data_IF_766111824843
#
_entry.id   IF_766111824843
#
_cell.length_a   1.000
_cell.length_b   1.000
_cell.length_c   1.000
_cell.angle_alpha   90.00
_cell.angle_beta   90.00
_cell.angle_gamma   90.00
#
_symmetry.space_group_name_H-M   'P 1'
#
loop_
_entity.id
_entity.type
_entity.pdbx_description
1 polymer ?
#
# COMPACT_ATOMS: atom_id res chain seq x y z
N UNK A 1 -6.29 -1.20 2.87
CA UNK A 1 -7.24 -1.84 1.81
C UNK A 1 -6.64 -1.56 0.57
N UNK A 2 -7.57 -2.68 -0.26
CA UNK A 2 -6.38 -3.12 -1.24
C UNK A 2 -7.02 -2.08 -2.97
N UNK A 3 -8.21 -1.12 -1.87
CA UNK A 3 -8.68 0.62 -2.93
C UNK A 3 -8.43 1.62 -2.23
N UNK A 4 -7.66 1.62 -1.45
CA UNK A 4 -6.71 2.58 -1.07
C UNK A 4 -5.04 2.82 -0.99
N UNK A 5 -4.50 3.70 -1.69
CA UNK A 5 -3.00 3.80 -1.97
C UNK A 5 -2.62 5.00 -1.03
N UNK A 6 -1.42 4.59 -0.44
CA UNK A 6 -0.81 6.04 0.19
C UNK A 6 0.57 6.24 -0.82
N UNK A 7 0.14 7.61 -0.60
CA UNK A 7 0.98 8.43 -1.55
C UNK A 7 2.04 9.64 -0.45
N UNK A 8 3.80 9.20 -0.40
CA UNK A 8 4.72 10.25 0.21
C UNK A 8 4.82 10.76 -0.58
N UNK A 9 5.38 11.93 -0.61
CA UNK A 9 6.31 12.96 -1.45
C UNK A 9 6.90 14.10 -0.67
N UNK A 10 7.96 14.51 -1.26
CA UNK A 10 8.61 16.14 -0.41
C UNK A 10 9.24 16.56 -1.88
N UNK A 11 9.51 18.03 -1.78
CA UNK A 11 9.86 18.52 -3.07
C UNK A 11 11.90 18.13 -3.44
N UNK A 12 11.85 18.28 -4.54
CA UNK A 12 13.27 17.83 -5.46
C UNK A 12 13.41 16.55 -5.33
N UNK A 13 14.88 15.69 -5.58
CA UNK A 13 15.16 14.40 -5.53
C UNK A 13 13.98 13.07 -4.68
N UNK A 14 13.63 12.23 -5.11
CA UNK A 14 13.14 11.68 -4.67
C UNK A 14 14.33 10.27 -3.17
N UNK A 15 15.32 10.39 -3.52
CA UNK A 15 15.98 9.30 -2.34
C UNK A 15 16.21 9.79 -0.97
N UNK A 16 15.96 10.66 -0.90
CA UNK A 16 15.62 11.20 0.73
C UNK A 16 14.43 10.64 1.07
N UNK A 17 13.18 10.55 0.25
CA UNK A 17 11.77 10.41 0.57
C UNK A 17 11.68 8.83 1.01
N UNK A 18 12.69 8.22 -0.24
CA UNK A 18 12.95 6.57 0.11
C UNK A 18 14.02 6.24 1.09
N UNK A 19 15.30 7.06 1.72
CA UNK A 19 15.74 6.51 3.13
C UNK A 19 15.32 7.21 4.15
N UNK A 20 13.87 8.00 4.01
CA UNK A 20 13.84 7.85 5.13
C UNK A 20 14.67 9.27 6.18
N UNK A 21 15.35 9.94 5.30
CA UNK A 21 15.87 10.81 5.70
C UNK A 21 15.13 12.42 5.89
N UNK A 22 13.76 12.64 4.87
CA UNK A 22 13.46 13.50 5.09
C UNK A 22 11.95 13.30 5.66
N UNK A 23 11.43 14.58 6.22
CA UNK A 23 9.97 14.44 6.39
C UNK A 23 9.11 15.06 4.95
N UNK A 24 8.00 14.19 4.82
CA UNK A 24 7.21 13.36 3.59
C UNK A 24 5.82 14.36 3.92
N UNK A 25 5.00 14.55 3.22
CA UNK A 25 3.45 14.94 2.79
C UNK A 25 2.89 13.49 2.62
N UNK A 26 2.09 13.16 3.09
CA UNK A 26 1.80 12.12 3.31
C UNK A 26 -0.33 12.59 2.67
N UNK A 27 -0.42 11.28 1.71
CA UNK A 27 -2.03 11.60 1.47
C UNK A 27 -2.57 9.99 1.05
N UNK A 28 -3.65 9.92 1.97
CA UNK A 28 -4.15 8.47 1.89
C UNK A 28 -5.64 8.82 0.93
N UNK A 29 -5.53 7.68 -0.45
CA UNK A 29 -6.62 8.57 -1.58
C UNK A 29 -7.32 6.66 -1.53
N UNK A 30 -8.57 6.58 -1.64
CA UNK A 30 -9.25 5.72 -2.67
C UNK A 30 -9.02 5.70 -3.98
N UNK A 31 -8.50 4.42 -4.58
CA UNK A 31 -7.88 4.33 -5.60
C UNK A 31 -9.37 4.38 -6.60
N UNK A 32 -9.95 3.85 -6.58
CA UNK A 32 -11.68 3.74 -7.44
C UNK A 32 -11.83 4.71 -7.82
N UNK A 33 -12.36 6.15 -6.89
CA UNK A 33 -12.24 7.32 -6.86
C UNK A 33 -12.17 8.66 -7.05
N UNK A 34 -10.64 8.30 -6.61
CA UNK A 34 -9.91 9.13 -6.44
C UNK A 34 -10.18 10.27 -5.31
N UNK A 35 -11.07 10.02 -4.53
CA UNK A 35 -11.21 10.85 -3.47
C UNK A 35 -9.86 10.47 -1.95
N UNK A 36 -9.78 11.95 -1.77
CA UNK A 36 -8.46 12.49 -0.86
C UNK A 36 -9.28 11.71 0.55
N UNK A 37 -9.21 10.40 1.12
CA UNK A 37 -9.23 10.02 2.49
C UNK A 37 -8.77 10.78 3.55
N UNK A 38 -7.47 11.46 3.54
CA UNK A 38 -6.40 11.88 4.94
C UNK A 38 -5.62 12.44 3.93
N UNK A 39 -4.94 13.72 4.38
CA UNK A 39 -3.41 14.94 4.46
C UNK A 39 -3.23 14.79 5.82
N UNK A 40 -1.57 14.38 5.45
CA UNK A 40 -1.03 15.31 6.36
C UNK A 40 0.23 15.82 5.76
N UNK A 41 0.60 17.25 5.83
CA UNK A 41 1.48 18.25 5.28
C UNK A 41 2.57 18.27 6.49
N UNK A 42 3.58 17.79 6.29
CA UNK A 42 4.79 18.04 6.95
C UNK A 42 5.50 19.18 7.48
N UNK A 43 6.24 19.31 8.10
CA UNK A 43 7.26 20.69 7.81
C UNK A 43 8.27 20.61 7.59
N UNK A 44 8.49 20.69 6.17
CA UNK A 44 9.79 19.85 5.26
C UNK A 44 10.73 20.89 5.76
N UNK A 45 11.60 20.44 5.80
CA UNK A 45 12.96 21.35 6.31
C UNK A 45 14.32 21.57 5.20
N UNK A 46 14.45 20.29 4.24
CA UNK A 46 14.95 20.16 3.59
C UNK A 46 14.46 19.73 1.69
N UNK A 47 14.29 19.82 1.06
CA UNK A 47 15.01 19.23 -0.34
C UNK A 47 16.43 18.88 -1.23
N UNK A 48 16.14 17.53 -1.68
CA UNK A 48 17.29 17.27 -2.31
C UNK A 48 17.59 17.82 -3.69
N UNK A 49 18.95 18.71 -4.54
CA UNK A 49 18.68 18.59 -5.88
C UNK A 49 19.66 18.07 -6.33
N UNK A 50 19.76 17.79 -7.52
CA UNK A 50 21.10 18.16 -8.46
C UNK A 50 22.24 19.17 -8.11
N UNK A 51 23.81 18.56 -7.67
CA UNK A 51 24.42 19.81 -7.79
C UNK A 51 25.34 20.55 -8.77
N UNK A 52 25.71 21.23 -9.19
CA UNK A 52 25.84 21.91 -11.13
C UNK A 52 27.48 21.58 -10.81
N UNK A 53 27.92 21.09 -9.76
CA UNK A 53 29.34 19.91 -9.66
C UNK A 53 29.31 18.88 -10.17
N UNK A 54 27.88 18.02 -10.06
CA UNK A 54 27.92 16.45 -9.96
C UNK A 54 27.37 16.07 -8.51
N UNK A 55 26.48 15.05 -8.42
CA UNK A 55 26.25 14.36 -7.33
C UNK A 55 25.02 15.37 -6.75
N UNK A 56 24.75 15.61 -5.74
CA UNK A 56 23.32 15.99 -4.67
C UNK A 56 23.73 16.47 -3.93
N UNK A 57 22.82 17.71 -3.63
CA UNK A 57 23.06 18.16 -2.22
C UNK A 57 21.84 18.45 -1.92
N UNK A 58 21.54 18.60 -0.37
CA UNK A 58 20.56 19.36 0.18
C UNK A 58 20.32 20.52 0.54
N UNK A 59 19.05 21.23 0.07
CA UNK A 59 18.21 22.62 0.14
C UNK A 59 17.76 23.07 1.07
N UNK A 60 18.05 24.11 2.33
CA UNK A 60 17.44 24.18 3.04
C UNK A 60 15.79 25.29 2.47
N UNK A 61 14.96 24.74 2.77
CA UNK A 61 13.66 25.35 2.29
C UNK A 61 13.69 26.74 3.37
N UNK A 62 12.80 28.08 2.83
CA UNK A 62 12.06 28.66 3.37
C UNK A 62 10.96 28.37 4.26
N UNK A 63 10.71 29.16 5.16
CA UNK A 63 9.19 28.47 6.21
C UNK A 63 7.85 28.31 5.33
N UNK A 64 7.53 29.56 4.29
CA UNK A 64 6.72 28.94 3.76
C UNK A 64 6.77 27.83 2.85
N UNK A 65 7.40 27.43 2.40
CA UNK A 65 7.70 26.31 1.13
C UNK A 65 7.81 25.11 2.22
N UNK A 66 8.34 25.22 3.45
CA UNK A 66 8.47 23.85 4.29
C UNK A 66 6.86 23.37 4.57
N UNK A 67 5.76 24.03 4.67
CA UNK A 67 5.12 23.67 5.12
C UNK A 67 3.80 23.98 3.88
N UNK A 68 3.89 24.16 2.72
CA UNK A 68 3.24 23.61 1.43
C UNK A 68 3.19 22.58 0.80
N UNK A 69 1.97 22.43 0.83
CA UNK A 69 2.02 20.71 -0.31
C UNK A 69 2.94 20.70 -1.33
N UNK A 70 3.41 19.53 -1.09
CA UNK A 70 4.48 19.10 -2.19
C UNK A 70 3.53 19.01 -3.51
N UNK A 71 2.52 18.26 -3.48
CA UNK A 71 1.71 18.09 -4.75
C UNK A 71 0.15 18.96 -4.51
N UNK A 72 -0.19 18.91 -5.56
CA UNK A 72 -1.42 19.78 -6.39
C UNK A 72 -2.55 18.59 -6.08
N UNK A 73 -3.67 19.31 -6.21
CA UNK A 73 -4.69 17.64 -6.63
C UNK A 73 -5.00 17.31 -7.75
N UNK A 74 -4.38 17.94 -9.08
CA UNK A 74 -4.00 17.69 -10.20
C UNK A 74 -2.83 16.32 -10.39
N UNK A 75 -1.36 16.76 -9.12
CA UNK A 75 -0.59 15.62 -9.06
C UNK A 75 -1.03 14.48 -8.74
N UNK A 76 -1.80 14.65 -7.51
CA UNK A 76 -2.55 13.61 -6.69
C UNK A 76 -3.00 12.72 -7.62
N UNK A 77 -4.28 13.19 -8.52
CA UNK A 77 -4.96 12.60 -9.19
C UNK A 77 -3.73 11.47 -10.30
N UNK A 78 -2.90 12.37 -11.09
CA UNK A 78 -2.25 11.82 -11.98
C UNK A 78 -1.31 10.66 -11.68
N UNK A 79 -0.72 10.75 -10.34
CA UNK A 79 -0.07 9.49 -9.61
C UNK A 79 -1.28 8.63 -9.24
N UNK A 80 -2.33 8.73 -8.67
CA UNK A 80 -3.32 7.54 -8.76
C UNK A 80 -3.82 6.96 -10.22
N UNK A 81 -3.75 7.79 -11.07
CA UNK A 81 -4.34 7.12 -12.48
C UNK A 81 -2.74 6.30 -12.89
N UNK A 82 -2.02 6.41 -12.49
CA UNK A 82 -0.44 6.03 -12.79
C UNK A 82 -0.42 4.60 -12.21
N UNK A 83 -0.63 4.59 -11.00
CA UNK A 83 -0.91 3.50 -9.79
C UNK A 83 -1.49 2.32 -10.36
N UNK A 84 -3.00 2.90 -11.01
CA UNK A 84 -4.02 1.97 -11.38
C UNK A 84 -3.47 1.53 -12.90
N UNK A 85 -2.76 2.06 -13.66
CA UNK A 85 -2.76 1.52 -14.83
C UNK A 85 -1.23 1.02 -14.81
N UNK A 86 -0.41 0.89 -13.73
CA UNK A 86 0.49 -0.40 -13.61
C UNK A 86 0.24 -1.59 -12.32
N UNK A 87 -0.96 -1.23 -11.76
CA UNK A 87 -1.40 -2.67 -10.85
C UNK A 87 -2.27 -3.50 -12.10
N UNK A 88 -3.06 -2.45 -13.40
CA UNK A 88 -3.93 -3.14 -14.40
C UNK A 88 -3.06 -4.14 -15.40
N UNK A 89 -1.90 -3.43 -15.59
CA UNK A 89 -0.64 -4.12 -16.63
C UNK A 89 -0.15 -5.38 -15.68
N UNK A 90 0.53 -5.39 -14.49
CA UNK A 90 0.87 -6.57 -13.57
C UNK A 90 -0.33 -7.47 -13.00
N UNK A 91 -1.39 -6.94 -12.52
CA UNK A 91 -2.60 -7.63 -12.44
C UNK A 91 -2.19 -7.84 -10.87
N UNK A 92 -1.82 -7.36 -9.81
CA UNK A 92 -1.08 -7.38 -8.74
C UNK A 92 -0.62 -5.90 -8.10
N UNK A 93 -1.49 -5.71 -6.75
CA UNK A 93 -0.91 -4.70 -5.79
C UNK A 93 0.49 -4.23 -6.37
N UNK A 94 0.98 -2.41 -6.49
CA UNK A 94 2.41 -2.49 -6.91
C UNK A 94 3.05 -1.22 -5.88
N UNK A 95 4.33 -1.13 -5.19
CA UNK A 95 4.53 -0.13 -4.78
C UNK A 95 5.23 0.59 -6.02
N UNK A 96 5.06 1.97 -6.23
CA UNK A 96 6.10 2.44 -7.91
C UNK A 96 7.00 4.00 -6.77
N UNK A 97 8.21 4.20 -7.84
CA UNK A 97 8.23 5.43 -7.68
C UNK A 97 8.25 6.37 -8.76
N UNK A 98 8.43 7.16 -8.34
CA UNK A 98 7.71 8.52 -9.28
C UNK A 98 8.26 9.64 -9.30
N UNK A 99 8.36 10.85 -10.17
CA UNK A 99 8.76 12.22 -10.10
C UNK A 99 7.97 12.88 -10.86
N UNK A 100 7.93 14.17 -11.24
CA UNK A 100 7.62 15.38 -11.38
C UNK A 100 8.74 15.78 -12.04
N UNK A 101 9.04 15.54 -13.29
CA UNK A 101 10.04 16.77 -14.37
C UNK A 101 9.50 17.53 -15.31
N UNK A 102 9.61 19.12 -15.29
CA UNK A 102 8.89 19.90 -16.22
C UNK A 102 7.29 19.51 -15.94
N UNK A 103 6.66 19.60 -15.13
CA UNK A 103 5.50 19.03 -14.68
C UNK A 103 4.42 17.38 -15.66
N UNK A 104 5.79 16.81 -16.23
CA UNK A 104 4.97 16.08 -16.33
C UNK A 104 5.71 15.00 -15.54
N UNK A 105 4.98 13.68 -15.50
CA UNK A 105 4.59 12.56 -14.52
C UNK A 105 5.93 11.66 -14.87
N UNK A 106 6.55 11.12 -14.17
CA UNK A 106 7.45 10.12 -14.85
C UNK A 106 7.41 8.94 -13.82
N UNK A 107 7.02 7.77 -14.56
CA UNK A 107 7.36 6.50 -13.60
C UNK A 107 9.06 6.17 -13.37
N UNK A 108 9.60 5.99 -11.92
CA UNK A 108 11.30 5.28 -12.08
C UNK A 108 11.32 3.62 -11.25
N UNK A 109 10.29 3.31 -10.92
CA UNK A 109 10.22 2.06 -10.45
C UNK A 109 9.15 1.68 -10.04
N UNK A 110 9.01 0.17 -10.43
CA UNK A 110 7.69 -0.33 -9.82
C UNK A 110 8.13 -2.03 -9.22
N UNK A 111 7.57 -2.08 -7.90
CA UNK A 111 8.02 -3.43 -7.19
C UNK A 111 6.35 -3.85 -6.75
N UNK A 112 6.45 -5.30 -6.75
CA UNK A 112 4.98 -5.63 -6.41
C UNK A 112 5.00 -6.26 -5.01
N UNK A 113 3.74 -5.98 -3.98
CA UNK A 113 3.89 -5.34 -2.74
C UNK A 113 3.53 -7.04 -2.29
N UNK A 114 4.51 -8.20 -1.62
CA UNK A 114 4.79 -9.52 -1.35
C UNK A 114 3.84 -9.35 -0.24
N UNK A 115 4.07 -8.47 0.75
CA UNK A 115 3.80 -8.01 2.36
C UNK A 115 2.39 -7.86 2.67
N UNK A 116 0.80 -8.03 1.89
CA UNK A 116 -0.54 -7.72 2.17
C UNK A 116 -1.00 -8.97 3.23
N UNK A 117 -1.10 -7.87 4.32
CA UNK A 117 -1.61 -9.02 5.89
C UNK A 117 -3.32 -9.71 4.71
N UNK A 118 -3.51 -11.14 5.27
CA UNK A 118 -4.93 -11.06 4.87
C UNK A 118 -6.00 -10.98 5.18
N UNK A 119 -7.09 -10.41 4.05
CA UNK A 119 -8.35 -9.52 4.65
C UNK A 119 -8.56 -10.47 5.80
N UNK A 120 -9.49 -10.87 6.54
CA UNK A 120 -10.49 -11.43 6.63
C UNK A 120 -12.07 -11.38 6.65
N UNK A 121 -12.90 -12.25 5.72
CA UNK A 121 -13.98 -12.05 5.20
C UNK A 121 -14.92 -12.90 5.86
N UNK A 122 -16.13 -12.38 5.59
CA UNK A 122 -17.27 -13.73 6.65
C UNK A 122 -18.20 -14.06 5.68
N UNK A 123 -17.88 -13.72 4.11
CA UNK A 123 -18.90 -13.88 2.60
C UNK A 123 -18.97 -15.29 2.54
N UNK A 124 -17.91 -16.35 2.98
CA UNK A 124 -18.27 -17.81 2.48
C UNK A 124 -18.52 -18.07 3.48
N UNK A 125 -17.82 -17.79 4.69
CA UNK A 125 -18.20 -18.78 6.03
C UNK A 125 -19.48 -18.18 6.75
N UNK A 126 -20.36 -17.59 6.26
CA UNK A 126 -21.80 -17.04 6.81
C UNK A 126 -22.55 -17.15 6.33
N UNK A 127 -22.54 -18.63 5.00
CA UNK A 127 -23.38 -19.33 4.91
C UNK A 127 -23.31 -20.97 5.31
N UNK A 128 -21.97 -21.56 5.41
CA UNK A 128 -21.69 -23.13 6.26
C UNK A 128 -22.03 -22.55 8.13
N UNK A 129 -21.93 -21.07 8.51
CA UNK A 129 -21.88 -20.81 9.61
C UNK A 129 -22.57 -19.45 10.06
N UNK A 130 -23.28 -19.42 9.83
CA UNK A 130 -24.49 -18.64 9.94
C UNK A 130 -24.52 -18.21 11.50
N UNK A 131 -24.41 -18.39 12.34
CA UNK A 131 -24.75 -18.77 13.86
C UNK A 131 -23.29 -18.73 14.78
N UNK A 132 -23.80 -18.46 15.97
CA UNK A 132 -22.62 -18.75 16.86
C UNK A 132 -22.38 -19.80 16.87
N UNK A 133 -21.18 -20.63 16.74
CA UNK A 133 -20.72 -21.72 17.01
C UNK A 133 -19.83 -21.83 18.38
N UNK A 134 -20.46 -23.38 18.72
CA UNK A 134 -19.55 -23.61 20.63
C UNK A 134 -18.13 -23.86 20.30
N UNK A 135 -17.33 -24.05 20.99
CA UNK A 135 -15.76 -23.83 21.24
C UNK A 135 -15.54 -25.50 20.60
N UNK A 136 -16.40 -26.56 20.93
CA UNK A 136 -16.17 -27.88 20.52
C UNK A 136 -16.31 -28.07 18.70
N UNK A 137 -17.38 -27.04 18.46
CA UNK A 137 -17.47 -27.19 16.83
C UNK A 137 -16.19 -26.44 16.38
N UNK A 138 -15.67 -25.36 16.52
CA UNK A 138 -14.86 -24.66 16.59
C UNK A 138 -13.45 -25.57 16.15
N UNK A 139 -13.27 -26.17 17.31
CA UNK A 139 -11.91 -26.84 17.13
C UNK A 139 -11.74 -27.97 16.33
N UNK A 140 -13.26 -28.33 16.11
CA UNK A 140 -13.23 -29.54 14.72
C UNK A 140 -13.20 -29.02 13.62
N UNK A 141 -13.88 -28.21 13.28
CA UNK A 141 -13.85 -27.36 12.04
C UNK A 141 -12.69 -26.93 11.93
N UNK A 142 -11.98 -26.04 12.40
CA UNK A 142 -10.57 -25.56 12.35
C UNK A 142 -9.91 -26.60 11.89
N UNK A 143 -9.51 -27.48 12.95
CA UNK A 143 -8.44 -28.32 11.85
C UNK A 143 -8.61 -29.19 11.57
N UNK A 144 -9.92 -29.60 11.13
CA UNK A 144 -10.47 -30.66 9.45
C UNK A 144 -10.28 -29.83 8.50
N UNK A 145 -10.82 -28.94 8.37
CA UNK A 145 -10.76 -27.56 7.26
C UNK A 145 -8.92 -27.76 6.69
N UNK A 146 -8.19 -27.12 7.83
CA UNK A 146 -6.67 -26.74 7.84
C UNK A 146 -6.02 -28.06 7.10
N UNK A 147 -6.22 -29.69 7.85
CA UNK A 147 -5.72 -30.84 7.15
C UNK A 147 -6.34 -30.99 6.23
N UNK A 148 -7.62 -30.82 5.86
CA UNK A 148 -8.33 -31.08 4.38
C UNK A 148 -7.44 -30.21 3.14
N UNK A 149 -7.39 -28.78 3.45
CA UNK A 149 -7.17 -27.85 2.50
C UNK A 149 -5.80 -28.34 2.25
N UNK A 150 -4.87 -28.01 3.15
CA UNK A 150 -3.06 -28.86 2.99
C UNK A 150 -3.35 -30.24 2.33
N UNK A 151 -4.16 -30.96 2.31
CA UNK A 151 -4.56 -32.55 1.56
C UNK A 151 -4.79 -32.42 0.46
N UNK A 152 -5.10 -31.37 0.00
CA UNK A 152 -5.70 -30.97 -1.26
C UNK A 152 -4.65 -30.62 -2.31
N UNK A 153 -4.05 -29.38 -1.25
CA UNK A 153 -2.78 -28.57 -1.66
C UNK A 153 -1.61 -29.49 -2.36
N UNK A 154 -1.71 -30.64 -1.28
CA UNK A 154 -0.51 -31.43 -1.72
C UNK A 154 -0.95 -32.12 -3.21
N UNK A 155 -1.54 -32.61 -2.66
CA UNK A 155 -2.14 -33.79 -4.24
C UNK A 155 -2.16 -32.69 -5.50
N UNK A 156 -2.71 -31.53 -5.50
CA UNK A 156 -2.42 -30.27 -6.42
C UNK A 156 -0.49 -30.14 -6.64
N UNK A 157 0.32 -30.20 -5.52
CA UNK A 157 1.46 -29.83 -5.90
C UNK A 157 1.88 -28.19 -5.45
N UNK A 158 0.81 -28.35 -4.77
CA UNK A 158 1.04 -26.79 -3.87
C UNK A 158 1.83 -26.35 -2.76
N UNK A 159 2.66 -25.95 -2.59
CA UNK A 159 2.97 -25.48 -1.13
C UNK A 159 2.22 -25.52 -0.04
N UNK A 160 1.94 -26.12 0.99
CA UNK A 160 1.40 -26.05 2.24
C UNK A 160 1.06 -24.96 2.57
N UNK A 161 -0.13 -24.70 3.01
CA UNK A 161 -0.26 -22.71 3.74
C UNK A 161 -0.11 -22.98 4.94
N UNK A 162 0.30 -22.44 5.91
CA UNK A 162 1.04 -22.16 7.46
C UNK A 162 0.10 -21.57 8.47
N UNK A 163 -0.35 -20.80 7.43
CA UNK A 163 -1.47 -19.69 8.09
C UNK A 163 -2.91 -20.30 8.96
N UNK A 164 -3.58 -19.54 9.25
CA UNK A 164 -4.73 -19.70 9.68
C UNK A 164 -5.55 -19.14 8.85
N UNK A 165 -6.36 -20.28 8.21
CA UNK A 165 -7.62 -20.79 7.28
C UNK A 165 -9.30 -19.46 7.38
N UNK A 166 -9.46 -19.93 9.15
CA UNK A 166 -10.42 -18.84 9.55
C UNK A 166 -9.86 -18.21 11.41
N UNK A 167 -10.26 -17.31 11.22
CA UNK A 167 -10.29 -16.51 11.91
C UNK A 167 -11.39 -16.29 13.19
N UNK A 168 -11.17 -16.12 14.27
CA UNK A 168 -12.30 -16.35 15.20
C UNK A 168 -12.41 -14.95 16.24
N UNK A 169 -13.60 -14.29 16.01
CA UNK A 169 -13.84 -13.13 17.13
C UNK A 169 -15.02 -13.02 17.88
N UNK A 170 -14.48 -13.44 18.65
CA UNK A 170 -15.45 -13.42 20.12
C UNK A 170 -16.38 -15.14 19.91
N UNK A 171 -17.45 -15.13 19.63
CA UNK A 171 -18.02 -16.00 19.19
C UNK A 171 -18.83 -16.39 17.76
N UNK A 172 -18.52 -16.04 17.80
CA UNK A 172 -18.23 -15.90 15.71
C UNK A 172 -16.73 -16.08 15.13
#
# INVERSE_FOLDING_TARGET
DLDTALISANFGLGESVVNGACEVDQWEIQKSSGAILSTIIADKSIQTRSSTSGGVEDQILNASDSRSPSLTPANLKAVNDLLQEVEQHYRFPQDIEWGFVDDQLVLLQSRPITTIPPKWTRNESAERFPNVITPLTWDFVNRGFHQSMNHSFRLMDFPPFSGEWFGKHGHY
#
